data_IF_598767815198
#
_entry.id   IF_598767815198
#
_cell.length_a   1.000
_cell.length_b   1.000
_cell.length_c   1.000
_cell.angle_alpha   90.00
_cell.angle_beta   90.00
_cell.angle_gamma   90.00
#
_symmetry.space_group_name_H-M   'P 1'
#
loop_
_entity.id
_entity.type
_entity.pdbx_description
1 polymer ?
#
# COMPACT_ATOMS: atom_id res chain seq x y z
N UNK A 1 -2.80 -0.96 0.25
CA UNK A 1 -3.41 -0.63 1.29
C UNK A 1 -4.68 0.66 0.62
N UNK A 2 -5.54 1.24 1.23
CA UNK A 2 -6.48 2.05 0.43
C UNK A 2 -5.41 3.66 -0.19
N UNK A 3 -4.99 4.21 0.61
CA UNK A 3 -4.07 4.97 0.27
C UNK A 3 -2.68 4.69 -0.77
N UNK A 4 -2.32 3.23 -0.80
CA UNK A 4 -1.39 3.03 -1.91
C UNK A 4 -1.90 3.10 -3.34
N UNK A 5 -2.93 2.90 -3.08
CA UNK A 5 -3.84 2.53 -4.03
C UNK A 5 -4.46 3.98 -5.10
N UNK A 6 -4.85 4.93 -4.32
CA UNK A 6 -5.33 6.68 -4.17
C UNK A 6 -4.19 6.77 -5.14
N UNK A 7 -2.70 6.53 -4.39
CA UNK A 7 -1.72 7.14 -4.65
C UNK A 7 -1.09 6.82 -6.30
N UNK A 8 -1.64 5.55 -6.32
CA UNK A 8 -0.96 4.71 -7.82
C UNK A 8 -2.31 5.47 -9.02
N UNK A 9 -3.59 6.12 -8.37
CA UNK A 9 -4.44 6.54 -9.18
C UNK A 9 -4.90 8.12 -9.38
N UNK A 10 -3.46 8.68 -8.56
CA UNK A 10 -3.94 10.31 -8.20
C UNK A 10 -3.82 10.81 -9.80
N UNK A 11 -3.10 10.59 -10.62
CA UNK A 11 -3.50 10.91 -12.39
C UNK A 11 -4.91 10.75 -13.06
N UNK A 12 -5.24 9.79 -12.60
CA UNK A 12 -6.76 9.42 -13.35
C UNK A 12 -8.52 9.99 -12.49
N UNK A 13 -7.81 10.42 -11.11
CA UNK A 13 -8.94 10.29 -10.50
C UNK A 13 -8.75 11.73 -9.92
N UNK A 14 -9.26 12.70 -8.87
CA UNK A 14 -9.11 13.44 -7.91
C UNK A 14 -9.21 13.13 -6.64
N UNK A 15 -7.86 13.13 -5.86
CA UNK A 15 -7.41 12.63 -4.30
C UNK A 15 -9.13 12.97 -3.50
N UNK A 16 -9.68 13.71 -3.61
CA UNK A 16 -10.65 14.37 -2.76
C UNK A 16 -11.91 13.40 -3.21
N UNK A 17 -12.17 13.04 -4.07
CA UNK A 17 -13.45 11.89 -4.61
C UNK A 17 -12.85 10.66 -4.18
N UNK A 18 -11.52 10.17 -4.58
CA UNK A 18 -11.21 8.89 -4.11
C UNK A 18 -11.29 8.61 -2.44
N UNK A 19 -10.92 9.83 -1.55
CA UNK A 19 -10.86 9.66 -0.03
C UNK A 19 -12.42 9.66 0.47
N UNK A 20 -13.14 9.99 -0.59
CA UNK A 20 -15.19 10.26 0.23
C UNK A 20 -15.05 8.80 -0.54
N UNK A 21 -14.87 8.52 -1.68
CA UNK A 21 -15.44 6.86 -1.99
C UNK A 21 -15.00 5.91 -1.00
N UNK A 22 -13.66 5.62 -0.78
CA UNK A 22 -13.43 4.97 -0.06
C UNK A 22 -13.60 4.88 1.72
N UNK A 23 -13.72 6.45 2.03
CA UNK A 23 -14.26 6.38 3.32
C UNK A 23 -13.22 6.62 4.10
N UNK A 24 -12.15 7.64 3.85
CA UNK A 24 -10.67 7.64 4.67
C UNK A 24 -10.55 9.18 4.67
N UNK A 25 -9.77 9.53 5.07
CA UNK A 25 -9.39 11.01 5.84
C UNK A 25 -8.13 10.99 4.93
N UNK A 26 -8.30 12.63 4.39
CA UNK A 26 -8.19 13.62 3.05
C UNK A 26 -6.71 13.81 3.81
N UNK A 27 -6.35 14.00 5.18
CA UNK A 27 -5.22 14.56 5.95
C UNK A 27 -4.71 13.13 5.96
N UNK A 28 -5.60 12.38 6.77
CA UNK A 28 -4.44 11.02 6.99
C UNK A 28 -4.12 9.97 5.42
N UNK A 29 -4.17 10.80 4.42
CA UNK A 29 -3.74 10.01 3.32
C UNK A 29 -2.71 11.14 2.69
N UNK A 30 -2.59 12.60 2.86
CA UNK A 30 -1.55 12.95 2.58
C UNK A 30 -0.32 12.47 3.91
N UNK A 31 -0.78 12.58 5.17
CA UNK A 31 0.34 12.03 5.99
C UNK A 31 0.80 11.04 5.95
N UNK A 32 0.52 9.92 5.04
CA UNK A 32 0.90 8.35 4.48
C UNK A 32 1.90 8.86 3.57
N UNK A 33 2.06 9.97 3.10
CA UNK A 33 2.76 10.06 1.69
C UNK A 33 4.47 10.26 2.44
N UNK A 34 4.68 10.72 3.50
CA UNK A 34 5.40 11.20 3.73
C UNK A 34 6.00 10.11 4.89
N UNK A 35 5.10 9.31 5.42
CA UNK A 35 5.27 8.27 6.39
C UNK A 35 6.14 7.40 6.28
N UNK A 36 7.04 6.97 7.00
CA UNK A 36 8.29 6.21 7.20
C UNK A 36 7.09 4.54 7.42
N UNK A 37 6.99 3.46 7.03
CA UNK A 37 6.25 2.08 7.49
C UNK A 37 6.49 1.73 8.32
N UNK A 38 5.55 1.76 9.46
CA UNK A 38 5.79 1.43 10.90
C UNK A 38 6.54 0.25 10.78
N UNK A 39 7.29 -0.11 11.97
CA UNK A 39 8.00 -1.33 12.24
C UNK A 39 7.21 -3.05 12.17
N UNK A 40 6.22 -2.98 12.23
CA UNK A 40 5.07 -3.67 11.97
C UNK A 40 4.78 -3.60 10.50
N UNK A 41 4.48 -3.08 10.08
CA UNK A 41 4.40 -2.98 8.09
C UNK A 41 5.54 -3.24 7.89
N UNK A 42 6.61 -3.21 8.39
CA UNK A 42 7.87 -3.14 7.42
C UNK A 42 8.46 -5.02 8.21
N UNK A 43 8.00 -5.54 9.09
CA UNK A 43 7.88 -6.90 9.65
C UNK A 43 7.08 -7.73 8.32
N UNK A 44 5.76 -7.11 8.23
CA UNK A 44 5.32 -7.93 7.26
C UNK A 44 5.41 -8.21 5.55
N UNK A 45 5.98 -6.84 5.37
CA UNK A 45 6.55 -7.21 3.87
C UNK A 45 7.65 -7.79 3.67
N UNK A 46 8.70 -7.98 5.06
CA UNK A 46 9.95 -8.88 4.75
C UNK A 46 9.43 -10.63 5.05
N UNK A 47 7.96 -10.56 5.25
CA UNK A 47 8.21 -11.96 5.67
C UNK A 47 7.02 -12.37 4.24
N UNK A 48 6.32 -11.47 3.51
CA UNK A 48 5.72 -10.97 2.20
C UNK A 48 6.94 -12.10 1.48
N UNK A 49 7.71 -11.41 1.16
CA UNK A 49 8.94 -11.32 0.56
C UNK A 49 9.52 -12.95 0.43
N UNK A 50 9.62 -12.93 1.80
CA UNK A 50 10.23 -14.51 2.20
C UNK A 50 9.31 -15.22 1.32
N UNK A 51 8.39 -15.47 1.69
CA UNK A 51 7.02 -16.20 1.20
C UNK A 51 7.17 -16.33 -0.06
N UNK A 52 7.69 -15.59 -1.18
CA UNK A 52 7.14 -15.29 -2.52
C UNK A 52 8.35 -16.01 -3.02
N UNK A 53 9.55 -15.64 -2.50
CA UNK A 53 11.15 -15.95 -2.64
C UNK A 53 10.67 -17.60 -2.86
N UNK A 54 10.04 -18.31 -1.63
CA UNK A 54 9.87 -20.03 -1.43
C UNK A 54 9.03 -20.15 -2.50
N UNK A 55 8.13 -20.20 -2.66
CA UNK A 55 6.74 -20.02 -3.90
C UNK A 55 7.15 -20.12 -5.14
N UNK A 56 7.80 -19.36 -5.27
CA UNK A 56 8.95 -18.91 -6.80
C UNK A 56 9.88 -20.08 -6.99
N UNK A 57 10.75 -20.64 -5.78
CA UNK A 57 11.18 -22.05 -5.49
C UNK A 57 10.45 -22.78 -5.65
N UNK A 58 9.59 -23.08 -5.11
CA UNK A 58 9.01 -24.48 -5.16
C UNK A 58 7.93 -24.71 -6.12
N UNK A 59 7.41 -23.39 -7.27
CA UNK A 59 6.62 -23.48 -8.30
C UNK A 59 7.55 -23.14 -9.64
N UNK A 60 9.34 -23.54 -9.82
CA UNK A 60 9.91 -23.53 -10.78
C UNK A 60 9.66 -25.20 -11.42
N UNK A 61 8.32 -24.73 -12.31
CA UNK A 61 8.43 -26.39 -13.00
C UNK A 61 8.86 -25.31 -14.56
#
# INVERSE_FOLDING_TARGET
>A
MKYAWIHAQRNLFLIAVMCEVLAVSRLGYYDSIDREPSPRAQRRERIKAAVQGVHAASYGV
#
